data_IF_396436650896
#
_entry.id   IF_396436650896
#
_cell.length_a   1.000
_cell.length_b   1.000
_cell.length_c   1.000
_cell.angle_alpha   90.00
_cell.angle_beta   90.00
_cell.angle_gamma   90.00
#
_symmetry.space_group_name_H-M   'P 1'
#
loop_
_entity.id
_entity.type
_entity.pdbx_description
1 polymer ?
#
# COMPACT_ATOMS: atom_id res chain seq x y z
N UNK A 1 -16.93 -2.80 1.73
CA UNK A 1 -15.45 -2.94 1.32
C UNK A 1 -14.81 -1.94 1.62
N UNK A 2 -13.74 -0.74 1.93
CA UNK A 2 -12.92 -0.09 2.10
C UNK A 2 -11.41 -0.32 2.08
N UNK A 3 -10.70 0.36 1.19
CA UNK A 3 -9.43 0.48 1.26
C UNK A 3 -8.60 1.18 2.11
N UNK A 4 -7.57 0.84 3.08
CA UNK A 4 -6.71 1.73 3.69
C UNK A 4 -4.98 1.51 3.55
N UNK A 5 -4.27 2.69 3.63
CA UNK A 5 -2.90 3.08 3.33
C UNK A 5 -2.11 3.20 4.56
N UNK A 6 -0.69 2.57 4.07
CA UNK A 6 0.05 2.90 4.93
C UNK A 6 1.47 3.87 4.41
N UNK A 7 2.27 4.28 4.30
CA UNK A 7 3.62 4.22 3.99
C UNK A 7 4.80 4.00 4.95
N UNK A 8 5.19 3.09 4.94
CA UNK A 8 6.13 2.34 6.16
C UNK A 8 7.51 3.16 5.79
N UNK A 9 8.14 3.67 7.54
CA UNK A 9 7.41 2.77 8.66
C UNK A 9 6.60 3.44 9.12
N UNK A 10 6.41 4.19 8.61
CA UNK A 10 4.96 5.21 9.97
C UNK A 10 3.52 4.43 9.73
N UNK A 11 3.87 4.06 10.99
CA UNK A 11 2.42 2.96 11.33
C UNK A 11 1.49 3.47 12.84
N UNK A 12 0.43 3.52 12.91
CA UNK A 12 -0.41 3.96 14.13
C UNK A 12 -1.52 4.21 13.12
N UNK A 13 -2.09 5.24 14.16
CA UNK A 13 -3.65 6.00 13.48
C UNK A 13 -3.56 6.98 13.11
N UNK A 14 -2.45 7.64 13.09
CA UNK A 14 -2.33 9.37 12.33
C UNK A 14 -1.52 9.00 11.12
N UNK A 15 -1.12 7.94 10.65
CA UNK A 15 -0.01 7.21 9.26
C UNK A 15 -1.15 7.02 8.45
N UNK A 16 -2.64 6.20 9.36
CA UNK A 16 -3.66 5.53 8.85
C UNK A 16 -4.38 6.48 7.33
N UNK A 17 -4.26 5.97 6.12
CA UNK A 17 -5.66 6.84 5.77
C UNK A 17 -6.36 5.76 5.35
N UNK A 18 -7.73 5.70 4.77
CA UNK A 18 -8.69 4.82 4.74
C UNK A 18 -9.64 5.94 3.82
N UNK A 19 -10.35 5.15 2.70
CA UNK A 19 -11.27 5.33 1.72
C UNK A 19 -12.13 5.24 2.69
N UNK A 20 -13.53 6.16 1.69
CA UNK A 20 -15.03 6.04 1.81
C UNK A 20 -15.27 4.11 1.59
N UNK A 21 -16.32 3.59 2.56
CA UNK A 21 -17.09 2.42 2.45
C UNK A 21 -17.83 2.31 1.55
N UNK A 22 -17.35 1.75 -0.17
CA UNK A 22 -18.38 0.96 -0.94
C UNK A 22 -19.41 -0.33 -0.20
N UNK A 23 -20.33 -0.22 -0.04
CA UNK A 23 -21.54 -1.36 -0.02
C UNK A 23 -21.98 -1.66 -0.90
N UNK A 24 -21.90 -3.76 -0.82
CA UNK A 24 -22.78 -4.07 -1.47
C UNK A 24 -22.44 -4.14 -2.68
N UNK A 25 -21.13 -4.62 -3.05
CA UNK A 25 -20.38 -4.43 -4.72
C UNK A 25 -19.18 -5.39 -4.81
N UNK A 26 -18.95 -6.28 -5.41
CA UNK A 26 -18.20 -7.17 -5.66
C UNK A 26 -17.01 -6.68 -6.19
N UNK A 27 -17.23 -5.32 -7.14
CA UNK A 27 -16.02 -4.69 -7.94
C UNK A 27 -16.17 -3.17 -7.88
N UNK A 28 -15.85 -3.02 -6.45
CA UNK A 28 -16.09 -1.86 -5.95
C UNK A 28 -15.06 -0.90 -6.83
N UNK A 29 -15.24 0.26 -6.93
CA UNK A 29 -14.49 1.41 -7.27
C UNK A 29 -14.41 2.94 -6.53
N UNK A 30 -13.32 3.20 -6.10
CA UNK A 30 -13.06 4.22 -5.15
C UNK A 30 -12.63 5.13 -5.37
N UNK A 31 -12.11 5.72 -6.72
CA UNK A 31 -11.36 6.63 -7.18
C UNK A 31 -11.23 7.64 -6.72
N UNK A 32 -10.41 6.70 -5.11
CA UNK A 32 -9.90 8.07 -4.36
C UNK A 32 -8.12 8.02 -4.42
N UNK A 33 -7.71 9.29 -4.16
CA UNK A 33 -6.21 10.05 -4.12
C UNK A 33 -5.71 9.28 -2.27
N UNK A 34 -4.52 8.45 -2.51
CA UNK A 34 -3.74 8.64 -1.24
C UNK A 34 -2.69 9.58 -1.47
N UNK A 35 -2.44 10.40 -0.42
CA UNK A 35 -1.60 11.70 -0.29
C UNK A 35 -0.44 11.68 0.52
N UNK A 36 0.95 11.50 0.11
CA UNK A 36 1.74 11.23 1.08
C UNK A 36 3.22 13.09 1.13
N UNK A 37 3.27 13.78 1.91
CA UNK A 37 3.98 15.40 1.53
C UNK A 37 5.25 14.98 1.93
N UNK A 38 6.20 15.64 1.56
CA UNK A 38 7.36 15.79 2.21
C UNK A 38 8.38 14.92 2.05
N UNK A 39 8.32 13.94 0.86
CA UNK A 39 9.19 13.54 0.45
C UNK A 39 9.99 13.41 -0.60
N UNK A 40 11.14 13.36 -0.33
CA UNK A 40 12.59 13.15 -1.15
C UNK A 40 12.53 11.75 -1.96
N UNK A 41 13.39 12.01 -3.08
CA UNK A 41 13.16 10.66 -4.28
C UNK A 41 14.26 9.74 -3.33
N UNK A 42 15.04 9.95 -2.70
CA UNK A 42 15.95 9.04 -1.56
C UNK A 42 15.42 8.24 -0.79
N UNK A 43 14.35 8.76 -0.06
CA UNK A 43 13.40 8.63 1.45
C UNK A 43 12.51 7.83 0.46
N UNK A 44 11.71 7.71 -0.43
CA UNK A 44 11.10 7.18 -0.91
C UNK A 44 11.59 5.66 -1.67
N UNK A 45 13.08 5.80 -1.95
CA UNK A 45 13.33 4.19 -2.11
C UNK A 45 13.55 3.50 -1.45
N UNK A 46 13.39 4.07 -0.11
CA UNK A 46 13.85 3.10 1.57
C UNK A 46 12.15 2.89 2.40
N UNK A 47 11.26 4.00 1.61
CA UNK A 47 9.87 3.71 1.71
C UNK A 47 9.05 2.40 1.33
N UNK A 48 8.06 2.09 1.81
CA UNK A 48 6.72 0.92 0.84
C UNK A 48 5.36 1.23 1.13
N UNK A 49 4.76 1.25 0.39
CA UNK A 49 3.48 1.84 0.38
C UNK A 49 2.79 0.11 0.09
N UNK A 50 2.01 0.02 1.85
CA UNK A 50 0.71 -0.75 1.93
C UNK A 50 -0.25 -0.16 2.02
N UNK A 51 -0.79 -1.11 0.60
CA UNK A 51 -2.32 -1.25 0.59
C UNK A 51 -3.42 -2.39 1.22
N UNK A 52 -4.24 -2.19 1.76
CA UNK A 52 -5.20 -3.17 2.63
C UNK A 52 -6.24 -3.14 1.84
N UNK A 53 -7.01 -4.10 1.68
CA UNK A 53 -8.87 -4.47 1.09
C UNK A 53 -8.99 -5.02 3.15
N UNK A 54 -10.67 -3.96 3.23
CA UNK A 54 -11.00 -4.43 4.20
C UNK A 54 -12.68 -4.79 3.84
N UNK A 55 -13.34 -5.27 4.01
CA UNK A 55 -14.96 -5.55 4.26
C UNK A 55 -15.42 -4.72 5.18
N UNK A 56 -16.62 -4.27 5.15
CA UNK A 56 -16.79 -3.49 6.57
C UNK A 56 -18.28 -4.52 7.03
N UNK A 57 -18.03 -5.36 7.95
CA UNK A 57 -18.99 -5.88 8.52
C UNK A 57 -19.82 -4.47 9.91
N UNK A 58 -20.98 -4.21 10.30
CA UNK A 58 -21.70 -3.24 10.92
C UNK A 58 -21.70 -4.20 12.23
N UNK A 59 -21.81 -5.66 12.58
CA UNK A 59 -22.21 -6.29 13.76
C UNK A 59 -21.41 -7.11 14.03
N UNK A 60 -19.96 -7.80 13.79
CA UNK A 60 -18.69 -7.54 14.14
C UNK A 60 -17.10 -6.95 13.05
N UNK A 61 -16.54 -7.62 13.87
CA UNK A 61 -14.72 -6.65 13.37
C UNK A 61 -14.79 -7.06 11.85
N UNK A 62 -14.44 -5.92 11.27
CA UNK A 62 -13.76 -5.98 9.93
C UNK A 62 -13.25 -7.17 9.29
N UNK A 63 -13.67 -7.58 8.36
CA UNK A 63 -13.04 -8.75 7.32
C UNK A 63 -11.90 -8.06 6.52
N UNK A 64 -10.50 -8.56 6.62
CA UNK A 64 -9.29 -8.66 6.16
C UNK A 64 -9.62 -9.19 4.52
N UNK A 65 -8.96 -8.92 3.72
CA UNK A 65 -9.48 -9.18 2.44
C UNK A 65 -8.23 -9.53 1.36
N UNK A 66 -7.11 -8.61 1.95
CA UNK A 66 -5.81 -8.92 1.33
C UNK A 66 -5.27 -8.16 1.15
N UNK A 67 -3.71 -7.68 0.86
CA UNK A 67 -2.85 -6.44 0.50
C UNK A 67 -2.21 -6.55 -0.23
N UNK A 68 -1.43 -5.42 -0.93
CA UNK A 68 -0.28 -5.78 -1.40
C UNK A 68 0.84 -4.62 -0.73
N UNK A 69 2.11 -4.94 -1.20
CA UNK A 69 2.97 -3.95 -1.01
C UNK A 69 4.08 -3.83 -2.02
N UNK A 70 3.56 -2.07 -2.41
CA UNK A 70 4.62 -1.54 -3.08
C UNK A 70 6.36 -0.80 -2.82
N UNK A 71 7.31 -1.95 -3.21
CA UNK A 71 8.66 -1.01 -2.67
C UNK A 71 9.78 -1.47 -3.50
N UNK A 72 10.77 -0.87 -2.97
CA UNK A 72 12.01 -1.37 -3.75
C UNK A 72 12.11 -2.70 -3.57
N UNK A 73 11.67 -3.46 -2.36
CA UNK A 73 11.99 -4.67 -1.72
C UNK A 73 13.48 -5.06 -1.79
N UNK A 74 13.94 -3.97 -0.97
CA UNK A 74 15.13 -4.16 -0.49
C UNK A 74 15.49 -5.05 0.51
N UNK A 75 14.38 -5.13 1.40
CA UNK A 75 15.07 -5.82 2.46
C UNK A 75 15.64 -5.34 3.91
N UNK A 76 16.03 -4.48 3.89
CA UNK A 76 16.45 -3.10 4.79
C UNK A 76 16.03 -1.81 4.94
N UNK A 77 15.76 -1.23 5.93
CA UNK A 77 16.02 0.17 6.47
C UNK A 77 16.88 0.74 7.57
N UNK A 78 17.47 2.15 6.89
CA UNK A 78 18.33 2.34 7.87
C UNK A 78 19.82 1.13 8.00
N UNK A 79 20.05 0.69 7.15
CA UNK A 79 21.08 -0.66 7.20
C UNK A 79 20.62 -1.75 8.27
N UNK A 80 19.49 -1.71 8.80
CA UNK A 80 18.95 -3.32 8.87
C UNK A 80 17.83 -3.44 8.60
N UNK A 81 18.06 -5.26 8.56
CA UNK A 81 16.85 -5.89 8.02
C UNK A 81 15.53 -5.59 8.76
N UNK A 82 14.32 -5.67 7.61
CA UNK A 82 12.78 -5.20 7.49
C UNK A 82 12.39 -6.55 7.19
N UNK A 83 11.17 -6.91 7.71
CA UNK A 83 9.98 -7.79 7.04
C UNK A 83 9.20 -7.08 5.66
N UNK A 84 8.87 -5.72 6.62
CA UNK A 84 8.04 -4.71 5.02
C UNK A 84 8.51 -4.15 4.13
N UNK A 85 10.13 -4.84 3.65
CA UNK A 85 10.70 -4.32 2.50
C UNK A 85 10.62 -5.83 1.64
N UNK A 86 9.26 -6.15 0.89
CA UNK A 86 9.10 -7.41 0.83
C UNK A 86 8.42 -7.54 -0.12
N UNK A 87 8.31 -6.56 -1.24
CA UNK A 87 7.56 -6.50 -2.46
C UNK A 87 7.81 -7.50 -3.42
N UNK A 88 7.32 -8.26 -4.30
CA UNK A 88 7.47 -8.87 -5.70
C UNK A 88 6.79 -8.66 -6.67
N UNK A 89 7.87 -9.40 -7.91
CA UNK A 89 7.47 -9.05 -9.08
C UNK A 89 6.44 -7.93 -9.77
N UNK A 90 5.40 -7.60 -10.26
CA UNK A 90 4.73 -6.42 -10.38
C UNK A 90 4.82 -5.86 -9.77
N UNK A 91 4.98 -5.75 -8.13
CA UNK A 91 4.82 -4.77 -7.21
C UNK A 91 6.13 -4.23 -7.08
N UNK A 92 7.38 -4.50 -7.23
CA UNK A 92 8.46 -3.85 -7.81
C UNK A 92 9.02 -2.94 -8.71
N UNK A 93 8.23 -3.75 -9.84
CA UNK A 93 8.14 -2.96 -11.38
C UNK A 93 7.06 -1.58 -11.21
N UNK A 94 6.00 -1.53 -10.83
CA UNK A 94 4.89 -0.62 -10.54
C UNK A 94 5.72 0.47 -9.84
N UNK A 95 6.37 0.06 -8.63
CA UNK A 95 7.46 1.12 -7.58
C UNK A 95 8.50 1.52 -8.39
N UNK A 96 8.98 1.07 -9.19
CA UNK A 96 10.31 1.65 -10.13
C UNK A 96 9.78 2.33 -10.71
N UNK A 97 9.04 1.45 -11.46
CA UNK A 97 8.58 3.05 -12.79
C UNK A 97 7.78 4.22 -12.04
N UNK A 98 7.07 4.29 -11.20
CA UNK A 98 6.47 5.92 -10.54
C UNK A 98 7.78 6.46 -10.21
N UNK A 99 8.97 5.96 -9.47
CA UNK A 99 9.93 6.91 -9.28
C UNK A 99 11.00 7.19 -10.19
N UNK A 100 11.04 6.48 -11.45
CA UNK A 100 12.06 6.26 -12.45
C UNK A 100 11.10 8.05 -13.76
N UNK A 101 9.27 8.11 -13.48
CA UNK A 101 9.24 8.92 -14.23
C UNK A 101 7.72 9.85 -13.62
N UNK A 102 8.80 10.75 -12.84
CA UNK A 102 8.10 12.04 -12.54
C UNK A 102 6.96 12.92 -12.78
N UNK A 103 6.25 12.94 -11.66
CA UNK A 103 4.90 13.55 -12.33
C UNK A 103 3.86 12.77 -13.30
N UNK A 104 4.69 11.47 -13.54
CA UNK A 104 3.53 10.77 -14.74
C UNK A 104 2.94 10.24 -13.41
N UNK A 105 1.28 9.31 -14.26
CA UNK A 105 0.42 8.69 -13.40
C UNK A 105 1.14 6.98 -13.93
N UNK A 106 1.69 6.04 -13.19
CA UNK A 106 2.14 4.93 -13.28
C UNK A 106 0.85 3.74 -13.04
N UNK A 107 -0.35 3.29 -14.33
CA UNK A 107 -1.16 2.78 -13.96
C UNK A 107 -0.57 0.78 -13.78
N UNK A 108 -1.29 0.62 -13.43
CA UNK A 108 -1.42 -1.49 -12.90
C UNK A 108 -2.49 -2.20 -12.50
N UNK A 109 -2.66 -3.22 -12.35
CA UNK A 109 -3.40 -4.92 -11.37
C UNK A 109 -2.11 -5.66 -11.23
N UNK A 110 -2.52 -5.80 -9.86
CA UNK A 110 -1.82 -5.98 -8.90
C UNK A 110 -2.63 -7.54 -8.08
N UNK A 111 -2.28 -8.38 -7.72
CA UNK A 111 -3.52 -9.97 -7.17
C UNK A 111 -2.84 -9.24 -5.58
N UNK A 112 -4.32 -9.40 -5.11
CA UNK A 112 -4.06 -9.20 -3.68
C UNK A 112 -3.15 -10.72 -3.02
N UNK A 113 -2.56 -9.73 -1.76
CA UNK A 113 -1.71 -11.10 -1.43
C UNK A 113 -2.61 -11.57 -0.01
N UNK A 114 -2.89 -12.95 0.59
CA UNK A 114 -3.85 -12.96 1.61
C UNK A 114 -3.63 -13.03 3.01
N UNK A 115 -1.90 -12.61 2.82
CA UNK A 115 -1.23 -12.13 4.20
C UNK A 115 0.19 -11.37 3.87
N UNK A 116 0.32 -10.26 4.57
CA UNK A 116 1.97 -10.17 4.27
C UNK A 116 2.72 -10.04 4.92
N UNK A 117 4.44 -10.24 4.88
CA UNK A 117 5.38 -10.81 6.43
C UNK A 117 5.21 -9.47 7.05
N UNK A 118 4.96 -9.85 7.99
CA UNK A 118 4.98 -9.37 9.68
C UNK A 118 6.33 -9.13 10.15
#
# INVERSE_FOLDING_TARGET
>A
MFPTSYLLPERGRLAKQKTVVVRRSLNPRWEHTFVYRGLTMQELATRALELSLWDRDRLASNDFMGAVRLSLATGTYMGAPVNWMDSVGKEITLWQNMMQQPNLWVEGSLPLRPQLIN
#
